data_IF_461914267777
#
_entry.id   IF_461914267777
#
_cell.length_a   1.000
_cell.length_b   1.000
_cell.length_c   1.000
_cell.angle_alpha   90.00
_cell.angle_beta   90.00
_cell.angle_gamma   90.00
#
_symmetry.space_group_name_H-M   'P 1'
#
loop_
_entity.id
_entity.type
_entity.pdbx_description
1 polymer ?
#
# COMPACT_ATOMS: atom_id res chain seq x y z
N UNK A 1 -72.66 40.48 2.91
CA UNK A 1 -71.54 40.46 4.38
C UNK A 1 -71.05 39.16 4.30
N UNK A 2 -70.34 38.61 4.68
CA UNK A 2 -69.43 37.43 4.81
C UNK A 2 -68.27 37.54 5.06
N UNK A 3 -67.68 36.81 6.30
CA UNK A 3 -66.55 36.94 6.86
C UNK A 3 -65.42 36.89 6.33
N UNK A 4 -64.26 37.12 6.94
CA UNK A 4 -62.31 37.17 7.07
C UNK A 4 -62.26 36.11 6.59
N UNK A 5 -61.43 35.35 6.92
CA UNK A 5 -59.84 34.62 7.79
C UNK A 5 -59.13 35.21 7.64
N UNK A 6 -58.36 35.35 9.09
CA UNK A 6 -57.05 35.87 8.94
C UNK A 6 -56.22 34.36 9.14
N UNK A 7 -55.30 34.37 8.13
CA UNK A 7 -53.98 33.37 8.30
C UNK A 7 -53.08 33.64 8.84
N UNK A 8 -53.11 32.71 10.10
CA UNK A 8 -51.64 32.76 10.85
C UNK A 8 -51.03 31.60 10.21
N UNK A 9 -49.82 32.28 10.16
CA UNK A 9 -48.86 31.14 9.70
C UNK A 9 -47.52 31.67 10.55
N UNK A 10 -47.95 30.42 11.15
CA UNK A 10 -46.34 30.16 12.20
C UNK A 10 -45.54 28.72 11.99
N UNK A 11 -44.19 29.26 12.51
CA UNK A 11 -43.28 28.13 12.10
C UNK A 11 -42.61 27.77 10.87
N UNK A 12 -41.52 27.87 10.54
CA UNK A 12 -39.80 26.31 10.22
C UNK A 12 -39.05 26.78 11.13
N UNK A 13 -38.51 26.62 12.15
CA UNK A 13 -36.88 26.99 12.93
C UNK A 13 -36.43 25.71 12.43
N UNK A 14 -35.60 25.82 11.11
CA UNK A 14 -34.72 24.66 10.74
C UNK A 14 -33.61 25.19 11.62
N UNK A 15 -33.37 24.27 12.51
CA UNK A 15 -32.06 23.88 13.42
C UNK A 15 -31.64 23.03 12.52
N UNK A 16 -31.03 23.49 11.66
CA UNK A 16 -29.66 22.29 11.63
C UNK A 16 -28.83 21.81 12.36
N UNK A 17 -28.91 20.47 12.56
CA UNK A 17 -28.18 19.79 13.41
C UNK A 17 -26.76 19.55 12.62
N UNK A 18 -25.69 20.35 12.52
CA UNK A 18 -24.44 20.24 12.70
C UNK A 18 -23.77 19.47 12.72
N UNK A 19 -24.25 17.79 12.84
CA UNK A 19 -23.96 17.03 13.38
C UNK A 19 -22.46 16.91 12.31
N UNK A 20 -21.11 17.46 13.08
CA UNK A 20 -19.84 17.53 12.46
C UNK A 20 -19.67 15.93 12.30
N UNK A 21 -19.74 15.27 11.37
CA UNK A 21 -19.20 13.66 11.21
C UNK A 21 -17.82 14.00 11.58
N UNK A 22 -17.16 13.22 12.76
CA UNK A 22 -15.87 12.34 12.93
C UNK A 22 -16.00 12.40 12.08
N UNK A 23 -14.63 12.14 10.76
CA UNK A 23 -14.49 11.42 9.73
C UNK A 23 -14.01 10.25 9.96
N UNK A 24 -14.33 9.28 10.39
CA UNK A 24 -13.30 7.79 9.86
C UNK A 24 -12.79 7.77 8.68
N UNK A 25 -11.21 8.31 9.16
CA UNK A 25 -10.50 8.15 7.89
C UNK A 25 -10.35 7.37 7.51
N UNK A 26 -10.36 7.12 5.84
CA UNK A 26 -10.93 6.15 4.65
C UNK A 26 -8.98 5.64 4.48
N UNK A 27 -9.08 4.90 5.35
CA UNK A 27 -7.86 3.75 5.45
C UNK A 27 -7.34 3.56 3.97
N UNK A 28 -8.13 3.23 3.22
CA UNK A 28 -7.71 3.15 1.44
C UNK A 28 -7.29 3.96 1.46
N UNK A 29 -7.68 5.65 1.58
CA UNK A 29 -7.26 6.81 1.13
C UNK A 29 -5.81 6.77 1.32
N UNK A 30 -5.29 6.16 2.73
CA UNK A 30 -4.64 6.88 3.33
C UNK A 30 -3.51 5.88 2.57
N UNK A 31 -3.48 4.22 2.72
CA UNK A 31 -2.65 3.29 1.97
C UNK A 31 -2.51 4.08 0.46
N UNK A 32 -3.23 4.11 -0.44
CA UNK A 32 -3.44 4.41 -1.69
C UNK A 32 -2.01 5.39 -1.77
N UNK A 33 -2.14 6.88 -0.52
CA UNK A 33 -1.67 7.58 -0.92
C UNK A 33 0.57 7.46 -0.03
N UNK A 34 0.18 6.71 0.69
CA UNK A 34 1.53 6.41 1.17
C UNK A 34 2.68 5.16 1.14
N UNK A 35 1.53 4.37 0.84
CA UNK A 35 2.40 3.00 0.31
C UNK A 35 3.47 3.78 -0.84
N UNK A 36 2.66 3.97 -2.14
CA UNK A 36 3.95 4.38 -3.05
C UNK A 36 4.64 5.44 -2.69
N UNK A 37 4.91 6.49 -2.06
CA UNK A 37 5.60 7.48 -1.16
C UNK A 37 6.87 6.26 -0.41
N UNK A 38 6.52 5.40 0.33
CA UNK A 38 7.40 4.56 0.97
C UNK A 38 8.11 3.71 -0.16
N UNK A 39 7.81 3.13 -0.91
CA UNK A 39 7.94 2.47 -1.80
C UNK A 39 9.60 3.16 -2.52
N UNK A 40 9.57 4.42 -3.30
CA UNK A 40 10.12 4.83 -3.78
C UNK A 40 11.07 5.39 -3.31
N UNK A 41 10.67 6.00 -1.81
CA UNK A 41 11.75 6.78 -1.50
C UNK A 41 11.96 6.04 0.19
N UNK A 42 13.73 6.24 -0.28
CA UNK A 42 14.99 6.18 1.08
C UNK A 42 16.25 6.58 1.02
N UNK A 43 16.38 6.77 1.77
CA UNK A 43 18.05 7.25 1.98
C UNK A 43 19.05 5.95 1.43
N UNK A 44 19.34 5.84 0.15
CA UNK A 44 20.24 4.65 -0.59
C UNK A 44 19.34 3.80 -1.37
N UNK A 45 17.98 4.69 -1.59
CA UNK A 45 17.48 3.61 -3.13
C UNK A 45 16.45 3.68 -3.54
N UNK A 46 15.65 2.88 -4.12
CA UNK A 46 14.26 2.63 -4.43
C UNK A 46 13.95 0.82 -4.02
N UNK A 47 12.82 0.96 -3.35
CA UNK A 47 12.57 -0.98 -3.15
C UNK A 47 11.95 -1.36 -4.38
N UNK A 48 11.00 -0.46 -5.66
CA UNK A 48 10.78 -1.06 -6.49
C UNK A 48 11.94 -0.69 -7.76
N UNK A 49 11.93 -1.95 -8.48
CA UNK A 49 13.31 -1.71 -9.75
C UNK A 49 12.62 -0.69 -10.44
N UNK A 50 13.39 0.32 -11.05
CA UNK A 50 13.20 1.49 -12.38
C UNK A 50 12.29 0.28 -13.47
N UNK A 51 12.35 -0.61 -13.79
CA UNK A 51 12.08 -1.38 -15.29
C UNK A 51 10.40 -1.66 -14.79
N UNK A 52 9.69 -1.51 -13.53
CA UNK A 52 8.44 -1.21 -13.07
C UNK A 52 7.62 -0.21 -13.64
N UNK A 53 8.31 0.92 -13.68
CA UNK A 53 8.03 2.21 -13.74
C UNK A 53 8.56 3.11 -14.78
N UNK A 54 9.25 2.06 -15.59
CA UNK A 54 10.14 2.83 -16.84
C UNK A 54 9.51 4.39 -17.83
N UNK A 55 8.07 3.76 -17.83
CA UNK A 55 6.70 4.54 -18.16
C UNK A 55 5.92 5.81 -17.51
N UNK A 56 7.11 5.98 -16.31
CA UNK A 56 7.02 6.93 -15.29
C UNK A 56 5.22 6.52 -14.53
N UNK A 57 5.17 5.64 -14.60
CA UNK A 57 3.71 5.20 -13.96
C UNK A 57 3.81 3.91 -12.59
N UNK A 58 3.63 4.46 -11.90
CA UNK A 58 3.99 3.45 -10.31
C UNK A 58 2.90 2.43 -10.24
N UNK A 59 2.61 0.98 -10.94
CA UNK A 59 1.14 0.08 -10.84
C UNK A 59 1.07 -0.61 -9.25
N UNK A 60 0.24 -0.50 -8.67
CA UNK A 60 0.28 -1.16 -7.91
C UNK A 60 -0.85 -1.87 -7.44
N UNK A 61 -1.57 -2.95 -6.20
CA UNK A 61 -2.24 -3.55 -5.79
C UNK A 61 -1.63 -3.60 -4.72
N UNK A 62 -2.69 -2.90 -3.66
CA UNK A 62 -2.49 -3.55 -2.20
C UNK A 62 -3.57 -4.35 -1.49
N UNK A 63 -3.49 -5.01 -0.08
CA UNK A 63 -4.33 -5.58 0.52
C UNK A 63 -4.02 -5.21 2.11
N UNK A 64 -4.73 -4.98 3.13
CA UNK A 64 -4.79 -4.58 4.06
C UNK A 64 -5.25 -5.29 5.30
N UNK A 65 -4.35 -6.35 5.81
CA UNK A 65 -4.89 -7.00 7.20
C UNK A 65 -4.93 -6.31 8.89
N UNK A 66 -6.41 -5.93 8.72
CA UNK A 66 -6.15 -5.52 10.56
C UNK A 66 -5.15 -6.41 11.67
N UNK A 67 -5.38 -6.49 12.59
CA UNK A 67 -4.87 -7.88 13.33
C UNK A 67 -6.06 -8.97 13.94
N UNK A 68 -5.59 -9.70 13.83
CA UNK A 68 -6.18 -11.39 13.89
C UNK A 68 -6.27 -11.94 15.62
N UNK A 69 -7.24 -11.75 16.19
CA UNK A 69 -7.35 -12.02 17.58
C UNK A 69 -7.09 -13.94 17.26
N UNK A 70 -7.56 -14.54 16.25
CA UNK A 70 -7.20 -15.66 15.59
C UNK A 70 -6.60 -16.24 14.33
N UNK A 71 -5.10 -15.95 14.25
CA UNK A 71 -4.41 -16.20 12.97
C UNK A 71 -4.52 -17.74 11.96
N UNK A 72 -4.27 -17.92 10.97
CA UNK A 72 -4.65 -18.59 10.39
C UNK A 72 -3.09 -19.79 10.94
N UNK A 73 -3.34 -20.80 10.33
CA UNK A 73 -1.68 -21.74 10.45
C UNK A 73 -1.14 -21.34 9.93
N UNK A 74 -1.10 -20.03 8.59
CA UNK A 74 0.18 -19.26 7.91
C UNK A 74 -0.34 -17.70 8.04
N UNK A 75 -0.58 -17.39 8.96
CA UNK A 75 -0.99 -15.31 9.77
C UNK A 75 0.35 -15.20 11.03
N UNK A 76 1.16 -14.48 10.78
CA UNK A 76 1.26 -13.97 11.81
C UNK A 76 0.69 -13.48 12.90
N UNK A 77 0.69 -14.36 14.34
CA UNK A 77 0.46 -14.33 15.92
C UNK A 77 0.73 -13.08 16.17
N UNK A 78 0.89 -11.95 15.25
CA UNK A 78 0.82 -10.33 16.03
C UNK A 78 -0.09 -9.58 15.54
N UNK A 79 0.20 -8.26 16.80
CA UNK A 79 -1.10 -7.67 16.81
C UNK A 79 -1.42 -6.58 15.71
N UNK A 80 0.19 -6.38 14.98
CA UNK A 80 0.05 -5.27 14.11
C UNK A 80 -0.76 -5.69 12.64
N UNK A 81 -1.09 -4.07 12.10
CA UNK A 81 -1.51 -3.88 10.97
C UNK A 81 -0.75 -3.94 9.62
N UNK A 82 -0.69 -4.89 9.02
CA UNK A 82 -0.70 -5.30 7.87
C UNK A 82 -0.98 -5.07 6.75
N UNK A 83 -0.22 -4.45 5.83
CA UNK A 83 0.02 -4.44 4.41
C UNK A 83 0.86 -4.43 3.29
N UNK A 84 0.50 -5.81 2.30
CA UNK A 84 1.07 -6.15 1.67
C UNK A 84 0.72 -5.03 0.21
N UNK A 85 1.73 -4.88 -0.29
CA UNK A 85 1.51 -4.28 -1.63
C UNK A 85 2.34 -5.31 -3.04
N UNK A 86 1.91 -5.55 -4.05
CA UNK A 86 2.13 -5.32 -5.07
C UNK A 86 2.39 -4.84 -6.35
N UNK A 87 3.70 -4.12 -6.45
CA UNK A 87 3.80 -3.47 -7.80
C UNK A 87 4.39 -4.10 -8.80
N UNK A 88 3.51 -3.47 -10.10
CA UNK A 88 3.70 -4.43 -11.43
C UNK A 88 3.95 -3.68 -12.48
N UNK A 89 4.75 -3.88 -13.42
CA UNK A 89 4.88 -3.35 -14.88
C UNK A 89 4.15 -3.55 -15.37
N UNK A 90 4.02 -2.61 -16.99
CA UNK A 90 2.93 -2.03 -17.55
C UNK A 90 1.81 -3.50 -17.92
N UNK A 91 2.66 -4.46 -18.34
CA UNK A 91 1.83 -5.52 -18.71
C UNK A 91 1.65 -6.96 -17.37
N UNK A 92 1.77 -6.58 -16.43
CA UNK A 92 2.15 -7.69 -15.26
C UNK A 92 2.50 -8.79 -15.57
N UNK A 93 3.38 -8.70 -16.24
CA UNK A 93 4.36 -10.03 -16.24
C UNK A 93 5.69 -10.29 -15.14
N UNK A 94 5.94 -8.95 -14.85
CA UNK A 94 6.96 -8.89 -13.64
C UNK A 94 6.14 -7.70 -12.45
N UNK A 95 6.82 -7.95 -11.58
CA UNK A 95 6.82 -7.29 -9.97
C UNK A 95 7.40 -7.53 -8.92
N UNK A 96 7.54 -6.41 -7.90
CA UNK A 96 8.09 -6.35 -6.70
C UNK A 96 7.12 -6.82 -5.47
N UNK A 97 6.95 -7.42 -4.70
CA UNK A 97 6.21 -7.61 -3.70
C UNK A 97 6.69 -6.63 -2.50
N UNK A 98 6.21 -5.92 -1.65
CA UNK A 98 6.41 -5.32 -0.45
C UNK A 98 5.60 -5.99 0.64
N UNK A 99 5.91 -6.16 1.94
CA UNK A 99 5.31 -6.08 3.06
C UNK A 99 5.56 -5.08 4.00
N UNK A 100 4.04 -4.83 4.36
CA UNK A 100 4.58 -2.96 5.63
C UNK A 100 3.67 -3.33 6.57
N UNK A 101 4.54 -2.99 8.07
CA UNK A 101 3.69 -3.02 9.51
C UNK A 101 3.81 -1.43 9.13
N UNK A 102 2.29 -1.48 9.86
CA UNK A 102 1.82 0.43 9.75
C UNK A 102 1.50 0.27 11.53
N UNK A 103 2.97 0.77 11.29
CA UNK A 103 2.75 1.42 13.25
C UNK A 103 2.21 2.62 14.01
N UNK A 104 2.28 3.81 12.93
CA UNK A 104 1.67 4.89 13.49
C UNK A 104 0.46 5.32 12.31
N UNK A 105 -0.98 5.27 12.80
CA UNK A 105 -1.90 5.66 12.45
C UNK A 105 -2.73 6.84 11.91
N UNK A 106 -2.12 7.82 12.90
CA UNK A 106 -1.92 9.36 12.92
C UNK A 106 -0.84 10.17 12.26
N UNK A 107 -1.18 11.18 11.54
CA UNK A 107 0.33 11.63 10.82
C UNK A 107 1.36 12.37 11.68
N UNK A 108 2.30 12.52 11.20
CA UNK A 108 3.06 11.67 10.20
C UNK A 108 2.83 9.76 10.15
N UNK A 109 2.16 9.45 8.95
CA UNK A 109 1.71 8.23 9.05
C UNK A 109 3.10 7.04 9.31
N UNK A 110 3.20 6.18 9.37
CA UNK A 110 4.59 5.15 9.85
C UNK A 110 4.33 3.93 9.33
N UNK A 111 5.05 3.74 8.60
CA UNK A 111 4.83 2.29 7.51
C UNK A 111 6.66 1.79 7.23
N UNK A 112 6.56 0.75 8.15
CA UNK A 112 7.86 -0.05 8.46
C UNK A 112 7.87 -0.78 7.31
N UNK A 113 8.81 -1.16 6.26
CA UNK A 113 9.21 -2.18 5.23
C UNK A 113 9.43 -3.78 6.53
N UNK A 114 9.14 -4.53 6.09
CA UNK A 114 9.54 -5.86 6.94
C UNK A 114 9.99 -6.36 6.02
N UNK A 115 9.35 -7.22 4.67
CA UNK A 115 9.53 -8.26 3.43
C UNK A 115 9.72 -7.39 2.14
N UNK A 116 10.49 -8.43 1.29
CA UNK A 116 10.33 -7.66 -0.05
C UNK A 116 10.21 -9.22 -1.09
N UNK A 117 10.27 -8.68 -1.86
CA UNK A 117 10.56 -10.31 -3.13
C UNK A 117 10.11 -10.02 -4.38
N UNK A 118 11.18 -10.35 -5.70
CA UNK A 118 10.54 -10.44 -7.11
C UNK A 118 9.56 -11.47 -7.21
N UNK A 119 8.47 -10.92 -8.23
CA UNK A 119 7.78 -11.24 -8.84
C UNK A 119 7.56 -11.83 -10.12
N UNK A 120 7.87 -13.20 -10.64
CA UNK A 120 7.90 -13.63 -12.09
C UNK A 120 6.46 -14.08 -12.77
N UNK A 121 5.41 -13.93 -13.54
CA UNK A 121 4.08 -14.28 -13.59
C UNK A 121 4.20 -14.99 -14.60
N UNK A 122 5.38 -15.47 -15.50
CA UNK A 122 4.63 -16.47 -16.22
C UNK A 122 4.82 -17.91 -16.01
N UNK A 123 4.85 -18.28 -14.54
CA UNK A 123 4.32 -19.53 -13.79
C UNK A 123 3.95 -18.81 -12.65
N UNK A 124 4.00 -18.06 -12.23
CA UNK A 124 3.59 -17.05 -11.02
C UNK A 124 4.72 -17.33 -9.83
N UNK A 125 5.83 -17.33 -10.08
CA UNK A 125 6.87 -17.48 -9.14
C UNK A 125 7.29 -16.59 -8.45
N UNK A 126 7.21 -16.18 -7.21
CA UNK A 126 7.98 -15.72 -6.20
C UNK A 126 9.30 -15.56 -5.95
N UNK A 127 10.48 -14.54 -6.52
CA UNK A 127 11.63 -15.02 -6.39
C UNK A 127 11.97 -14.04 -4.77
N UNK A 128 11.47 -14.37 -3.59
CA UNK A 128 11.71 -14.20 -2.47
C UNK A 128 13.54 -14.39 -2.56
N UNK A 129 14.31 -14.02 -2.64
CA UNK A 129 15.39 -13.75 -2.36
C UNK A 129 15.62 -14.83 -1.23
N UNK A 130 15.98 -15.67 -1.19
CA UNK A 130 16.38 -16.82 -0.15
C UNK A 130 15.49 -16.55 1.05
N UNK A 131 14.49 -17.17 1.45
CA UNK A 131 14.40 -18.11 2.58
C UNK A 131 14.87 -17.63 3.93
N UNK A 132 15.08 -16.11 4.79
CA UNK A 132 15.38 -15.61 5.53
C UNK A 132 14.22 -15.95 7.02
N UNK A 133 13.21 -16.38 6.45
CA UNK A 133 12.33 -16.82 7.03
C UNK A 133 11.17 -18.43 7.07
N UNK A 134 11.70 -19.07 6.36
CA UNK A 134 11.36 -20.60 6.03
C UNK A 134 10.17 -20.99 5.19
N UNK A 135 9.58 -22.50 4.91
CA UNK A 135 8.58 -22.75 4.22
C UNK A 135 7.08 -21.44 4.60
N UNK A 136 6.85 -21.27 5.95
CA UNK A 136 5.67 -20.80 6.33
C UNK A 136 5.77 -19.20 5.69
N UNK A 137 6.73 -18.48 5.46
CA UNK A 137 6.82 -17.04 5.08
C UNK A 137 6.08 -17.08 3.70
N UNK A 138 7.08 -18.38 2.82
CA UNK A 138 7.13 -18.50 1.16
C UNK A 138 5.53 -18.70 1.41
N UNK A 139 4.53 -19.27 2.33
CA UNK A 139 3.29 -20.06 1.80
C UNK A 139 2.51 -18.77 2.58
N UNK A 140 2.89 -18.12 3.95
CA UNK A 140 1.76 -16.82 3.94
C UNK A 140 2.03 -15.61 2.86
N UNK A 141 3.27 -15.55 2.34
CA UNK A 141 3.27 -14.23 1.13
C UNK A 141 2.52 -14.77 -0.10
N UNK A 142 2.78 -16.38 -0.42
CA UNK A 142 2.26 -16.57 -1.65
C UNK A 142 0.27 -16.43 -1.78
N UNK A 143 -0.30 -16.84 -0.57
CA UNK A 143 -1.21 -16.75 -0.40
C UNK A 143 -2.06 -15.51 -0.83
N UNK A 144 -1.22 -14.26 0.19
CA UNK A 144 -1.70 -12.91 -0.20
C UNK A 144 -1.33 -12.24 -1.62
N UNK A 145 -0.28 -13.12 -2.53
CA UNK A 145 -0.13 -12.47 -3.85
C UNK A 145 -1.16 -13.13 -4.73
N UNK A 146 -1.78 -13.83 -4.25
CA UNK A 146 -3.28 -14.64 -5.75
C UNK A 146 -4.09 -13.69 -5.16
N UNK A 147 -4.28 -12.98 -3.68
CA UNK A 147 -5.26 -11.94 -3.57
C UNK A 147 -4.78 -11.02 -3.95
N UNK A 148 -3.75 -10.23 -4.14
CA UNK A 148 -3.14 -9.12 -4.92
C UNK A 148 -3.27 -9.21 -6.18
N UNK A 149 -3.00 -10.26 -7.09
CA UNK A 149 -3.26 -10.38 -8.29
C UNK A 149 -4.62 -10.30 -8.92
N UNK A 150 -5.68 -10.11 -8.08
CA UNK A 150 -7.22 -10.06 -8.47
C UNK A 150 -7.53 -8.51 -8.00
N UNK A 151 -6.97 -7.86 -6.93
CA UNK A 151 -7.32 -6.68 -6.42
C UNK A 151 -7.59 -5.54 -7.47
N UNK A 152 -8.01 -4.26 -7.04
CA UNK A 152 -8.21 -3.75 -7.91
C UNK A 152 -6.37 -2.86 -8.35
N UNK A 153 -6.62 -2.21 -9.25
CA UNK A 153 -5.10 -1.50 -9.70
C UNK A 153 -5.22 -0.14 -9.43
N UNK A 154 -4.09 0.33 -8.59
CA UNK A 154 -4.16 1.77 -7.84
C UNK A 154 -2.54 1.91 -9.62
N UNK A 155 -2.80 3.05 -9.83
CA UNK A 155 -1.29 3.88 -10.60
C UNK A 155 -2.04 5.18 -9.99
N UNK A 156 -0.40 5.72 -10.09
CA UNK A 156 0.38 6.90 -9.65
C UNK A 156 1.45 7.16 -10.56
N UNK A 157 1.26 8.32 -11.14
CA UNK A 157 2.50 9.00 -11.95
C UNK A 157 3.68 9.27 -10.91
N UNK A 158 4.77 8.80 -10.62
CA UNK A 158 6.21 9.12 -10.16
C UNK A 158 6.52 10.45 -10.02
N UNK A 159 6.69 11.04 -10.94
CA UNK A 159 6.60 12.48 -10.46
C UNK A 159 5.83 13.09 -9.81
N UNK A 160 4.66 12.64 -9.56
CA UNK A 160 3.28 13.49 -8.50
C UNK A 160 3.45 12.44 -6.85
N UNK A 161 4.14 11.34 -6.80
CA UNK A 161 4.30 10.57 -5.61
C UNK A 161 5.07 11.85 -4.24
N UNK A 162 4.92 12.34 -3.34
CA UNK A 162 5.13 13.30 -2.68
C UNK A 162 6.21 12.09 -2.29
N UNK A 163 7.29 13.84 -1.37
CA UNK A 163 8.56 12.36 -0.88
C UNK A 163 8.27 12.74 0.81
N UNK A 164 7.32 13.53 1.26
CA UNK A 164 6.44 13.78 2.48
C UNK A 164 5.44 13.48 2.54
N UNK A 165 5.20 13.32 4.16
CA UNK A 165 3.90 12.78 4.74
C UNK A 165 4.02 11.48 5.47
N UNK A 166 4.35 10.46 5.02
CA UNK A 166 4.85 9.50 5.86
C UNK A 166 5.96 9.19 5.85
N UNK A 167 6.56 8.44 7.22
CA UNK A 167 7.86 8.09 7.77
C UNK A 167 7.92 6.35 7.75
N UNK A 168 9.24 6.36 6.55
CA UNK A 168 9.47 4.68 6.05
C UNK A 168 10.47 4.95 6.61
N UNK A 169 10.90 2.89 7.39
CA UNK A 169 11.93 2.47 8.04
C UNK A 169 11.86 1.18 7.33
N UNK A 170 12.90 0.35 7.61
CA UNK A 170 13.47 -1.02 6.83
C UNK A 170 13.94 -2.07 7.64
N UNK A 171 13.57 -3.16 7.52
CA UNK A 171 14.25 -4.21 8.28
C UNK A 171 14.83 -5.34 6.87
N UNK A 172 14.05 -4.53 5.88
CA UNK A 172 14.44 -5.39 4.38
C UNK A 172 15.62 -4.83 3.63
N UNK A 173 16.03 -5.11 2.48
CA UNK A 173 16.53 -5.09 1.58
C UNK A 173 16.30 -4.11 0.51
N UNK A 174 16.61 -2.96 0.14
CA UNK A 174 16.09 -1.96 -1.37
C UNK A 174 17.27 -2.70 -2.83
N UNK A 175 16.57 -2.46 -3.75
CA UNK A 175 17.14 -3.18 -4.92
C UNK A 175 17.99 -1.57 -5.41
N UNK A 176 19.16 -2.12 -5.45
CA UNK A 176 20.43 -1.19 -6.21
C UNK A 176 19.88 -0.60 -8.00
N UNK A 177 19.62 0.41 -7.83
CA UNK A 177 19.28 1.66 -8.95
C UNK A 177 20.44 1.67 -9.79
N UNK A 178 21.22 1.72 -9.35
CA UNK A 178 22.83 1.87 -10.10
C UNK A 178 22.89 1.08 -11.25
N UNK A 179 23.17 1.34 -12.36
CA UNK A 179 23.66 0.04 -13.40
C UNK A 179 24.62 -0.09 -12.51
N UNK A 180 24.35 -1.54 -13.02
CA UNK A 180 25.35 -2.58 -13.23
C UNK A 180 26.70 -2.31 -13.89
N UNK A 181 28.03 -1.51 -13.27
CA UNK A 181 29.31 -1.57 -14.35
C UNK A 181 29.78 -3.42 -14.07
N UNK A 182 29.42 -3.58 -14.93
CA UNK A 182 30.23 -4.89 -15.09
C UNK A 182 31.30 -4.57 -14.95
N UNK A 183 32.47 -4.24 -14.43
CA UNK A 183 33.43 -4.98 -14.69
C UNK A 183 34.06 -6.10 -15.65
N UNK A 184 33.91 -6.05 -16.80
CA UNK A 184 34.94 -6.91 -17.68
C UNK A 184 36.05 -7.26 -17.26
N UNK A 185 36.58 -8.64 -16.80
CA UNK A 185 37.70 -9.05 -16.74
C UNK A 185 38.06 -9.80 -17.69
N UNK A 186 39.10 -8.95 -18.34
CA UNK A 186 40.42 -10.10 -18.44
C UNK A 186 41.17 -9.40 -18.26
N UNK A 187 42.22 -10.57 -17.61
CA UNK A 187 43.44 -11.04 -17.52
C UNK A 187 43.90 -12.21 -16.57
#
# INVERSE_FOLDING_TARGET
MIARPRFFTSILLVLASISLPGRAEDVGAILRARIPECAIHQEGGSWIPKELYEDGALRFTYLYEAPKKNPGEYDYRDETHNVYAAFWNRTRTKGELLQFVWLRRAPPVHLRIVNNGHIVTQQGKMDIEDALWGVWTHEHLTRRLARLRTAPLQTAAFQQIPTRGATCDSYAHAVDDSPRSSPSNPR
#
